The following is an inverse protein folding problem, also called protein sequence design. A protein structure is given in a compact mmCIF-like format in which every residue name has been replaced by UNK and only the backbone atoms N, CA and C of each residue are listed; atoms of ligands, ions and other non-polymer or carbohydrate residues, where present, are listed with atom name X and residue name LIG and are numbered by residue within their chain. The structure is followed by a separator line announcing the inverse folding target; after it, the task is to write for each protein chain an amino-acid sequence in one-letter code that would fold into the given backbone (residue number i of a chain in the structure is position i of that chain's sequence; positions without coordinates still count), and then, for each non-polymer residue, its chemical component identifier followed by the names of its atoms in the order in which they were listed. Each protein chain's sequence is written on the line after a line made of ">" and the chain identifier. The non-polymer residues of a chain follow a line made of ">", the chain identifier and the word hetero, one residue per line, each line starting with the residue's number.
data_IF_230136628613
#
_entry.id   IF_230136628613
#
_cell.length_a   1.000
_cell.length_b   1.000
_cell.length_c   1.000
_cell.angle_alpha   90.00
_cell.angle_beta   90.00
_cell.angle_gamma   90.00
#
_symmetry.space_group_name_H-M   'P 1'
#
loop_
_entity.id
_entity.type
_entity.pdbx_description
1 polymer ?
#
# COMPACT_ATOMS: atom_id res chain seq x y z
N UNK A 1 -15.70 -7.63 -21.43
CA UNK A 1 -14.70 -6.84 -20.83
C UNK A 1 -14.16 -5.24 -21.53
N UNK A 2 -14.34 -4.64 -20.37
CA UNK A 2 -13.77 -3.05 -20.21
C UNK A 2 -12.52 -2.72 -20.95
N UNK A 3 -12.55 -1.71 -22.19
CA UNK A 3 -11.16 -1.02 -22.07
C UNK A 3 -10.64 -0.12 -21.39
N UNK A 4 -9.52 0.00 -21.24
CA UNK A 4 -8.90 0.85 -20.59
C UNK A 4 -7.85 1.46 -21.37
N UNK A 5 -7.62 2.84 -20.78
CA UNK A 5 -6.51 3.95 -21.23
C UNK A 5 -5.71 4.12 -20.47
N UNK A 6 -4.49 3.64 -21.07
CA UNK A 6 -2.90 3.71 -19.75
C UNK A 6 -3.44 3.45 -18.23
N UNK A 7 -3.36 2.33 -18.12
CA UNK A 7 -4.10 1.76 -16.53
C UNK A 7 -2.98 2.42 -15.67
N UNK A 8 -2.55 3.18 -14.88
CA UNK A 8 -2.09 2.54 -13.60
C UNK A 8 -2.06 1.81 -12.86
N UNK A 9 -0.85 1.27 -11.95
CA UNK A 9 -0.92 0.42 -10.79
C UNK A 9 -1.92 -0.22 -10.05
N UNK A 10 -2.21 1.30 -9.36
CA UNK A 10 -3.70 1.21 -8.63
C UNK A 10 -4.88 0.72 -9.38
N UNK A 11 -4.95 1.02 -10.77
CA UNK A 11 -5.79 0.32 -11.48
C UNK A 11 -5.70 -0.93 -11.50
N UNK A 12 -4.55 -1.29 -11.95
CA UNK A 12 -4.33 -3.05 -12.29
C UNK A 12 -4.55 -3.99 -11.38
N UNK A 13 -3.85 -3.28 -9.72
CA UNK A 13 -4.08 -3.89 -8.35
C UNK A 13 -5.85 -4.15 -8.20
N UNK A 14 -6.14 -2.82 -8.28
CA UNK A 14 -8.47 -2.92 -8.35
C UNK A 14 -8.47 -3.91 -9.23
N UNK A 15 -8.08 -4.60 -10.21
CA UNK A 15 -9.02 -5.48 -10.82
C UNK A 15 -8.98 -6.51 -10.34
N UNK A 16 -7.42 -6.61 -9.79
CA UNK A 16 -6.63 -7.71 -9.47
C UNK A 16 -7.27 -8.27 -8.14
N UNK A 17 -7.87 -7.36 -7.34
CA UNK A 17 -8.72 -7.16 -5.88
C UNK A 17 -10.21 -7.49 -6.55
N UNK A 18 -10.71 -6.93 -7.60
CA UNK A 18 -12.00 -7.30 -8.03
C UNK A 18 -12.00 -8.65 -8.10
N UNK A 19 -11.43 -9.78 -9.18
CA UNK A 19 -11.30 -11.16 -8.92
C UNK A 19 -11.50 -11.84 -8.02
N UNK A 20 -10.82 -11.54 -6.61
CA UNK A 20 -10.81 -11.91 -5.56
C UNK A 20 -12.08 -11.98 -5.06
N UNK A 21 -12.47 -10.58 -4.66
CA UNK A 21 -13.98 -10.40 -4.30
C UNK A 21 -15.15 -11.19 -4.68
N UNK A 22 -14.89 -10.81 -6.48
CA UNK A 22 -15.67 -11.85 -6.98
C UNK A 22 -16.03 -13.42 -6.64
N UNK A 23 -14.59 -13.72 -6.26
CA UNK A 23 -14.52 -15.03 -5.68
C UNK A 23 -14.52 -15.62 -4.04
N UNK A 24 -15.25 -14.62 -3.68
CA UNK A 24 -15.20 -14.30 -2.10
C UNK A 24 -13.83 -14.82 -1.06
N UNK A 25 -12.90 -14.52 -1.70
CA UNK A 25 -11.77 -14.48 -0.85
C UNK A 25 -11.31 -12.99 0.20
N UNK A 26 -11.88 -11.87 -0.31
CA UNK A 26 -11.80 -11.14 0.42
C UNK A 26 -13.17 -10.15 0.31
N UNK A 27 -13.27 -10.04 1.69
CA UNK A 27 -14.57 -9.38 2.13
C UNK A 27 -15.23 -7.94 1.38
N UNK A 28 -16.34 -7.99 0.81
CA UNK A 28 -16.86 -6.87 0.13
C UNK A 28 -17.04 -5.59 1.04
N UNK A 29 -16.90 -5.73 2.33
CA UNK A 29 -16.90 -4.76 3.08
C UNK A 29 -16.03 -3.53 2.71
N UNK A 30 -16.08 -2.87 1.70
CA UNK A 30 -14.84 -1.95 0.87
C UNK A 30 -15.07 -0.33 2.00
N UNK A 31 -16.17 -0.05 2.36
CA UNK A 31 -16.43 0.95 3.65
C UNK A 31 -15.18 1.01 4.34
N UNK A 32 -14.34 0.30 4.70
CA UNK A 32 -13.31 0.33 5.04
C UNK A 32 -12.57 1.63 4.89
N UNK A 33 -12.89 2.63 5.80
CA UNK A 33 -12.30 4.28 5.87
C UNK A 33 -10.68 3.75 6.07
N UNK A 34 -9.92 3.91 5.12
CA UNK A 34 -8.27 4.19 5.01
C UNK A 34 -7.61 4.51 5.85
N UNK A 35 -7.44 4.70 6.95
CA UNK A 35 -6.91 5.54 8.47
C UNK A 35 -5.48 6.20 7.53
N UNK A 36 -5.70 7.28 8.29
CA UNK A 36 -4.04 7.97 8.30
C UNK A 36 -3.62 7.87 9.58
N UNK A 37 -1.90 7.12 9.24
CA UNK A 37 -1.04 7.19 10.78
C UNK A 37 -0.15 8.19 10.66
N UNK A 38 -0.45 8.64 12.18
CA UNK A 38 0.20 9.95 12.58
C UNK A 38 2.02 9.24 13.09
N UNK A 39 2.93 9.51 12.56
CA UNK A 39 4.30 9.41 12.45
C UNK A 39 5.50 9.91 13.37
N UNK A 40 4.75 11.20 12.78
CA UNK A 40 5.51 11.84 13.55
C UNK A 40 4.91 13.44 14.17
N UNK A 41 5.01 14.13 14.93
CA UNK A 41 4.06 15.24 15.23
C UNK A 41 4.59 16.64 14.91
N UNK A 42 6.11 16.39 14.41
CA UNK A 42 7.04 17.71 13.99
C UNK A 42 7.47 18.33 14.99
N UNK A 43 8.65 18.91 15.27
CA UNK A 43 9.30 19.55 16.19
C UNK A 43 9.10 21.19 15.85
N UNK A 44 8.76 21.64 16.83
CA UNK A 44 8.54 23.36 17.05
C UNK A 44 8.83 23.80 18.29
N UNK A 45 9.71 25.36 17.73
CA UNK A 45 9.91 26.17 18.88
C UNK A 45 9.56 26.91 18.79
N UNK A 46 9.16 27.77 20.41
CA UNK A 46 8.43 28.67 20.50
C UNK A 46 9.50 29.89 20.32
N UNK A 47 8.92 30.77 19.62
CA UNK A 47 9.58 32.08 19.56
C UNK A 47 8.49 33.53 19.96
N UNK A 48 8.97 34.55 20.70
CA UNK A 48 8.19 36.11 20.47
C UNK A 48 8.74 36.68 19.43
N UNK A 49 7.74 37.74 18.78
CA UNK A 49 8.02 38.31 17.97
C UNK A 49 6.95 39.90 18.43
N UNK A 50 7.99 40.58 18.34
CA UNK A 50 7.82 42.50 18.32
C UNK A 50 6.54 42.47 17.27
N UNK A 51 5.30 42.79 16.91
CA UNK A 51 4.54 42.94 16.14
C UNK A 51 3.79 45.04 16.39
N UNK A 52 4.58 45.86 15.82
CA UNK A 52 3.91 47.39 16.13
C UNK A 52 2.95 47.29 15.45
N UNK A 53 1.80 47.85 16.26
CA UNK A 53 0.28 48.24 15.54
C UNK A 53 0.36 49.54 15.48
N UNK A 54 -0.65 49.93 14.75
CA UNK A 54 -0.79 51.36 14.37
C UNK A 54 0.27 52.51 14.16
N UNK A 55 1.35 51.57 13.30
CA UNK A 55 2.71 52.41 12.67
C UNK A 55 2.44 53.87 12.46
N UNK A 56 2.90 54.69 12.82
CA UNK A 56 2.66 56.35 12.23
C UNK A 56 1.41 56.93 13.00
N UNK A 57 0.83 56.34 14.02
CA UNK A 57 0.33 57.09 14.60
C UNK A 57 0.14 57.68 16.14
N UNK A 58 -0.79 58.18 16.68
CA UNK A 58 -0.90 58.20 18.25
C UNK A 58 -1.25 57.45 19.33
N UNK A 59 -1.36 56.30 18.64
CA UNK A 59 -2.15 54.76 18.81
C UNK A 59 -0.92 54.15 19.02
N UNK A 60 -0.09 53.99 18.19
CA UNK A 60 1.26 53.03 18.41
C UNK A 60 1.74 52.50 19.37
N UNK A 61 1.73 51.42 19.16
CA UNK A 61 2.17 50.32 20.50
C UNK A 61 2.64 49.49 20.15
N UNK A 62 3.48 48.25 20.59
CA UNK A 62 4.35 47.33 20.46
C UNK A 62 3.51 46.03 21.21
N UNK A 63 2.92 44.72 19.88
CA UNK A 63 2.36 43.73 20.63
C UNK A 63 3.11 42.47 20.14
N UNK A 64 3.90 41.69 21.57
CA UNK A 64 4.55 40.83 21.65
C UNK A 64 3.56 39.35 20.86
N UNK A 65 3.59 39.08 19.82
CA UNK A 65 2.87 37.80 19.43
C UNK A 65 4.07 36.78 19.73
N UNK A 66 3.66 35.49 20.61
CA UNK A 66 4.28 34.66 20.22
C UNK A 66 3.95 33.82 19.23
N UNK A 67 4.52 33.11 18.44
CA UNK A 67 4.67 31.87 17.39
C UNK A 67 5.55 31.20 17.39
N UNK A 68 5.21 29.96 16.71
CA UNK A 68 6.41 28.72 16.55
C UNK A 68 6.58 28.77 14.75
N UNK A 69 8.20 28.73 14.91
CA UNK A 69 8.98 28.24 13.96
C UNK A 69 9.05 26.40 13.85
N UNK A 70 8.72 26.16 12.50
CA UNK A 70 8.72 24.76 12.66
C UNK A 70 10.32 23.96 11.69
N UNK A 71 10.81 23.45 12.96
CA UNK A 71 11.92 22.71 12.39
C UNK A 71 12.11 21.46 12.27
N UNK A 72 11.19 20.75 12.21
CA UNK A 72 10.85 19.16 11.44
C UNK A 72 8.70 19.62 11.26
N UNK A 73 8.90 19.15 10.20
CA UNK A 73 7.34 18.84 9.49
C UNK A 73 7.30 17.92 10.14
N UNK A 74 5.93 17.87 10.31
CA UNK A 74 4.94 16.46 11.28
C UNK A 74 5.08 15.56 9.83
N UNK A 75 4.76 13.90 9.90
CA UNK A 75 5.15 12.94 9.45
C UNK A 75 4.04 12.04 9.35
N UNK A 76 2.77 12.09 8.24
CA UNK A 76 1.59 10.98 8.27
C UNK A 76 2.16 10.14 7.25
N UNK A 77 1.41 8.91 7.93
CA UNK A 77 1.57 7.93 6.16
C UNK A 77 0.26 7.13 6.32
N UNK A 78 -0.73 7.03 5.42
CA UNK A 78 -1.63 6.80 4.71
C UNK A 78 -1.55 5.31 3.72
N UNK A 79 -1.95 4.49 4.01
CA UNK A 79 -2.07 3.60 2.74
C UNK A 79 -2.51 3.38 1.77
N UNK A 80 -2.22 2.67 0.57
CA UNK A 80 -2.76 2.98 -0.74
C UNK A 80 -4.00 2.13 -0.79
N UNK A 81 -3.80 0.88 0.32
CA UNK A 81 -5.14 0.31 0.63
C UNK A 81 -5.20 -0.65 1.97
N UNK A 82 -6.39 -1.21 2.10
CA UNK A 82 -6.63 -2.58 3.44
C UNK A 82 -6.92 -3.76 2.94
N UNK A 83 -6.62 -4.78 2.45
CA UNK A 83 -7.08 -6.25 2.19
C UNK A 83 -8.00 -6.98 3.56
N UNK A 84 -9.37 -6.62 3.55
CA UNK A 84 -9.86 -7.90 4.76
C UNK A 84 -10.36 -8.99 4.06
N UNK A 85 -9.59 -10.12 4.55
CA UNK A 85 -9.32 -11.60 3.92
C UNK A 85 -10.27 -12.11 4.94
N UNK A 86 -11.07 -12.63 3.70
CA UNK A 86 -11.98 -14.13 4.37
C UNK A 86 -11.33 -14.86 5.08
N UNK A 87 -11.26 -16.20 5.71
CA UNK A 87 -11.00 -17.10 6.08
C UNK A 87 -10.44 -18.06 5.04
N UNK A 88 -11.48 -18.39 4.05
CA UNK A 88 -11.60 -18.63 2.39
C UNK A 88 -10.04 -18.68 1.45
N UNK A 89 -9.23 -17.29 2.20
CA UNK A 89 -8.17 -17.04 1.84
C UNK A 89 -6.48 -17.33 2.65
N UNK A 90 -7.07 -18.02 3.61
CA UNK A 90 -6.13 -18.47 4.51
C UNK A 90 -5.09 -19.89 3.52
N UNK A 91 -3.63 -19.88 3.53
CA UNK A 91 -2.73 -20.35 3.18
C UNK A 91 -3.11 -20.55 1.18
N UNK A 92 -3.68 -19.61 0.89
CA UNK A 92 -3.71 -20.03 -0.26
C UNK A 92 -2.77 -18.37 -0.93
N UNK A 93 -3.39 -17.03 -0.07
CA UNK A 93 -3.35 -15.72 -0.66
C UNK A 93 -2.41 -15.10 0.61
N UNK A 94 -2.66 -15.80 1.85
CA UNK A 94 -1.92 -15.22 3.14
C UNK A 94 -1.80 -15.95 3.96
N UNK A 95 -0.67 -15.47 4.77
CA UNK A 95 -0.65 -16.71 6.16
C UNK A 95 -0.98 -15.23 7.07
N UNK A 96 -1.15 -16.26 8.22
CA UNK A 96 -0.95 -14.91 9.59
C UNK A 96 0.55 -14.43 9.85
N UNK A 97 0.31 -13.23 10.34
CA UNK A 97 1.56 -12.70 10.50
C UNK A 97 2.29 -13.49 11.56
N UNK A 98 1.33 -14.05 12.70
CA UNK A 98 2.16 -14.67 13.76
C UNK A 98 2.66 -15.99 13.65
N UNK A 99 2.29 -16.40 12.43
CA UNK A 99 2.58 -17.82 11.80
C UNK A 99 3.90 -18.30 11.77
N UNK A 100 4.76 -19.19 12.10
CA UNK A 100 6.30 -19.85 11.77
C UNK A 100 6.90 -18.85 10.69
N UNK A 101 7.70 -17.91 10.69
CA UNK A 101 8.85 -17.40 10.07
C UNK A 101 9.44 -18.33 9.12
N UNK A 102 9.70 -19.38 8.85
CA UNK A 102 9.81 -20.59 8.16
C UNK A 102 8.78 -20.54 6.81
N UNK A 103 7.60 -21.06 7.12
CA UNK A 103 6.45 -20.62 5.84
C UNK A 103 6.18 -19.51 5.20
N UNK A 104 6.66 -18.33 5.77
CA UNK A 104 6.02 -16.96 5.13
C UNK A 104 6.44 -16.79 4.17
N UNK A 105 7.11 -17.51 3.61
CA UNK A 105 7.43 -17.58 1.99
C UNK A 105 6.31 -18.34 1.00
N UNK A 106 5.86 -19.11 1.67
CA UNK A 106 4.46 -20.05 0.97
C UNK A 106 3.21 -19.28 0.00
N UNK A 107 3.52 -18.43 0.55
CA UNK A 107 1.73 -17.20 0.72
C UNK A 107 2.76 -15.73 0.06
N UNK A 108 2.28 -14.66 -0.63
CA UNK A 108 2.76 -13.36 -0.70
C UNK A 108 2.42 -12.75 0.31
N UNK A 109 1.40 -12.49 0.46
CA UNK A 109 0.70 -11.77 1.80
C UNK A 109 1.10 -11.99 3.45
N UNK A 110 1.41 -11.19 4.19
CA UNK A 110 1.50 -11.43 6.08
C UNK A 110 0.35 -11.06 6.63
N UNK A 111 -0.64 -11.28 6.95
CA UNK A 111 -1.73 -10.90 6.99
C UNK A 111 -2.12 -10.58 8.58
N UNK A 112 -2.16 -9.41 9.23
CA UNK A 112 -1.99 -9.08 10.76
C UNK A 112 -3.78 -9.63 11.34
N UNK A 113 -3.80 -9.79 12.44
CA UNK A 113 -5.16 -10.05 12.99
C UNK A 113 -5.83 -8.68 13.78
N UNK A 114 -6.94 -8.64 13.23
CA UNK A 114 -7.73 -7.42 13.99
C UNK A 114 -7.44 -7.63 15.30
N UNK A 115 -7.41 -6.80 15.88
CA UNK A 115 -7.29 -6.63 17.56
C UNK A 115 -8.83 -7.13 18.23
N UNK A 116 -10.44 -5.91 17.23
CA UNK A 116 -10.85 -6.21 17.86
C UNK A 116 -12.17 -7.15 17.01
N UNK A 117 -11.58 -8.12 16.15
CA UNK A 117 -12.73 -8.84 15.39
C UNK A 117 -12.33 -10.13 15.00
N UNK A 118 -12.52 -10.53 14.62
CA UNK A 118 -11.71 -12.51 14.29
C UNK A 118 -11.63 -12.28 12.37
N UNK A 119 -10.79 -11.00 11.92
CA UNK A 119 -10.40 -10.88 10.62
C UNK A 119 -8.97 -10.61 10.68
N UNK A 120 -8.81 -11.27 9.79
CA UNK A 120 -7.03 -11.10 9.04
C UNK A 120 -6.54 -9.71 8.33
N UNK A 121 -6.36 -9.08 8.02
CA UNK A 121 -6.02 -7.82 7.12
C UNK A 121 -4.74 -7.61 6.71
N UNK A 122 -4.29 -6.73 5.77
CA UNK A 122 -3.03 -6.52 5.11
C UNK A 122 -3.36 -5.16 4.78
N UNK A 123 -2.09 -4.82 5.39
CA UNK A 123 -2.27 -3.00 5.31
C UNK A 123 -1.32 -3.16 3.63
N UNK A 124 -1.36 -2.11 2.51
CA UNK A 124 -0.87 -2.28 1.00
C UNK A 124 -0.29 -0.72 0.74
N UNK A 125 0.74 -0.72 0.49
CA UNK A 125 1.82 0.21 -0.39
C UNK A 125 1.91 -0.46 -1.71
N UNK A 126 1.50 0.70 -3.16
CA UNK A 126 1.77 -0.16 -3.87
C UNK A 126 2.66 0.85 -4.21
N UNK A 127 3.74 -0.06 -4.87
CA UNK A 127 5.08 0.57 -5.61
C UNK A 127 5.16 0.19 -7.11
N UNK A 128 6.06 0.99 -7.97
CA UNK A 128 6.77 0.93 -9.04
C UNK A 128 7.59 -0.20 -9.05
N UNK A 129 8.02 -1.31 -10.02
CA UNK A 129 8.81 -1.96 -10.45
C UNK A 129 9.76 -1.37 -10.15
N UNK A 130 10.42 -1.91 -9.60
CA UNK A 130 12.41 -1.17 -9.19
C UNK A 130 13.07 -1.05 -10.42
N UNK A 131 13.72 0.03 -10.66
CA UNK A 131 14.25 0.38 -12.12
C UNK A 131 13.45 1.94 -12.88
N UNK A 132 12.45 2.60 -12.55
CA UNK A 132 11.99 3.72 -12.38
C UNK A 132 12.62 4.62 -11.44
N UNK A 133 13.36 5.26 -11.22
CA UNK A 133 14.20 5.85 -10.31
C UNK A 133 13.25 7.47 -10.28
N UNK A 134 12.01 7.05 -9.14
CA UNK A 134 12.10 8.70 -8.72
C UNK A 134 12.52 9.13 -6.88
N UNK A 135 13.64 9.81 -7.16
CA UNK A 135 14.24 9.89 -6.13
C UNK A 135 14.07 10.87 -4.55
N UNK A 136 12.73 10.89 -4.79
CA UNK A 136 11.87 11.69 -3.75
C UNK A 136 11.06 11.02 -2.67
N UNK A 137 11.09 10.50 -2.61
CA UNK A 137 10.34 9.40 -1.81
C UNK A 137 11.39 8.67 -0.35
N UNK A 138 10.79 8.80 1.13
CA UNK A 138 11.15 8.27 2.18
C UNK A 138 11.42 6.60 1.80
N UNK A 139 12.37 6.49 1.99
CA UNK A 139 12.72 4.56 1.71
C UNK A 139 11.61 3.92 2.19
N UNK A 140 10.54 3.16 1.37
CA UNK A 140 9.41 2.41 1.96
C UNK A 140 10.29 1.65 3.60
N UNK A 141 11.27 1.14 2.91
CA UNK A 141 11.54 0.59 4.59
C UNK A 141 11.98 1.03 5.91
N UNK A 142 12.17 2.30 5.55
CA UNK A 142 12.11 2.83 6.74
C UNK A 142 10.59 3.62 7.22
N UNK A 143 9.71 4.02 6.00
CA UNK A 143 8.46 3.50 6.25
C UNK A 143 7.59 2.94 7.36
N UNK A 144 7.89 1.73 6.57
CA UNK A 144 7.77 0.26 7.07
C UNK A 144 8.03 0.13 8.79
N UNK A 145 9.41 0.56 8.91
CA UNK A 145 10.09 0.32 10.23
C UNK A 145 9.48 0.97 11.33
N UNK A 146 9.02 2.44 10.70
CA UNK A 146 8.25 3.62 11.71
C UNK A 146 7.26 3.26 11.94
N UNK A 147 6.38 2.41 10.88
CA UNK A 147 4.62 2.29 11.03
C UNK A 147 5.12 0.97 12.61
N UNK A 148 5.60 0.36 12.35
CA UNK A 148 6.04 -0.91 13.57
C UNK A 148 6.17 -0.50 14.43
N UNK A 149 7.38 0.38 14.77
CA UNK A 149 7.65 1.29 15.71
C UNK A 149 6.72 1.67 16.50
N UNK A 150 5.92 2.28 15.80
CA UNK A 150 4.53 3.95 16.34
C UNK A 150 3.09 3.52 16.95
N UNK A 151 3.01 1.99 15.62
CA UNK A 151 1.86 1.52 15.62
C UNK A 151 1.40 0.01 15.54
N UNK A 152 2.67 -1.09 15.66
CA UNK A 152 2.83 -2.14 15.76
C UNK A 152 1.94 -2.69 14.18
N UNK A 153 2.08 -2.01 13.34
CA UNK A 153 1.30 -2.15 11.62
C UNK A 153 2.61 -2.39 10.60
N UNK A 154 1.83 -3.92 10.03
CA UNK A 154 2.99 -4.18 9.07
C UNK A 154 3.07 -3.52 7.79
N UNK A 155 2.90 -2.59 7.40
CA UNK A 155 2.74 -2.34 6.00
C UNK A 155 3.40 -3.40 4.61
N UNK A 156 2.77 -4.18 3.97
CA UNK A 156 3.13 -4.66 2.76
C UNK A 156 3.29 -3.67 1.50
N UNK A 157 4.60 -4.21 1.30
CA UNK A 157 5.10 -3.73 -0.09
C UNK A 157 4.58 -4.08 -1.74
N UNK A 158 3.40 -3.94 -2.31
CA UNK A 158 2.76 -4.70 -3.45
C UNK A 158 3.58 -4.07 -4.55
N UNK A 159 4.18 -5.22 -5.46
CA UNK A 159 4.74 -4.54 -6.76
C UNK A 159 3.72 -5.24 -7.76
N UNK A 160 3.06 -4.87 -8.99
CA UNK A 160 2.32 -6.00 -9.50
C UNK A 160 2.96 -6.59 -10.74
N UNK A 161 3.48 -6.38 -11.70
CA UNK A 161 3.99 -7.54 -12.49
C UNK A 161 5.88 -7.21 -12.89
N UNK A 162 6.76 -8.20 -13.36
CA UNK A 162 7.93 -7.57 -13.29
C UNK A 162 8.27 -6.42 -14.99
N UNK A 163 8.81 -5.61 -14.36
CA UNK A 163 9.75 -4.78 -15.53
C UNK A 163 10.42 -5.26 -16.93
N UNK A 164 11.46 -6.07 -15.79
CA UNK A 164 12.16 -6.71 -16.20
C UNK A 164 12.38 -8.40 -15.74
N UNK A 165 13.21 -9.14 -15.98
CA UNK A 165 13.56 -10.32 -15.77
C UNK A 165 14.07 -10.51 -14.60
N UNK A 166 13.79 -10.91 -13.04
CA UNK A 166 14.17 -10.63 -11.95
C UNK A 166 13.72 -11.41 -11.01
N UNK A 167 15.33 -12.22 -10.25
CA UNK A 167 14.94 -13.52 -9.23
C UNK A 167 14.92 -12.66 -8.08
N UNK A 168 13.24 -13.42 -7.57
CA UNK A 168 13.02 -13.14 -5.93
C UNK A 168 11.84 -13.79 -5.55
N UNK A 169 11.59 -14.36 -4.80
CA UNK A 169 10.80 -15.17 -4.09
C UNK A 169 9.57 -13.49 -4.26
N UNK A 170 8.39 -14.36 -4.33
CA UNK A 170 6.93 -13.49 -3.58
C UNK A 170 7.46 -12.06 -3.82
N UNK A 171 8.36 -11.38 -5.12
CA UNK A 171 8.57 -10.04 -5.16
C UNK A 171 7.32 -9.25 -6.19
N UNK A 172 6.93 -9.95 -6.98
CA UNK A 172 5.56 -9.42 -7.70
C UNK A 172 4.49 -10.11 -7.49
N UNK A 173 3.15 -9.55 -7.22
CA UNK A 173 2.06 -9.75 -6.67
C UNK A 173 0.95 -10.72 -8.16
N UNK A 174 1.71 -10.52 -9.20
CA UNK A 174 1.25 -11.09 -10.34
C UNK A 174 1.88 -12.72 -10.69
N UNK A 175 3.08 -12.53 -10.54
CA UNK A 175 3.93 -13.90 -10.98
C UNK A 175 3.97 -14.74 -9.67
N UNK A 176 3.71 -14.11 -8.30
CA UNK A 176 3.58 -14.90 -7.51
C UNK A 176 2.03 -15.37 -6.79
N UNK A 177 0.84 -14.89 -7.28
CA UNK A 177 -0.36 -15.49 -7.12
C UNK A 177 -0.63 -15.77 -8.98
N UNK A 178 -1.83 -14.57 -9.04
CA UNK A 178 -2.42 -15.19 -10.30
C UNK A 178 -2.33 -13.62 -10.72
N UNK A 179 -2.42 -13.55 -12.34
CA UNK A 179 -2.47 -12.42 -13.44
C UNK A 179 -4.10 -12.03 -13.40
N UNK A 180 -4.71 -11.11 -13.28
CA UNK A 180 -6.00 -10.91 -13.78
C UNK A 180 -6.30 -11.12 -15.16
N UNK A 181 -7.61 -11.56 -15.21
CA UNK A 181 -7.89 -11.83 -16.88
C UNK A 181 -8.09 -10.94 -17.68
N UNK A 182 -8.22 -9.88 -17.15
CA UNK A 182 -8.10 -8.43 -17.85
C UNK A 182 -6.91 -8.00 -17.91
N UNK A 183 -5.77 -8.00 -17.50
CA UNK A 183 -4.39 -7.79 -17.86
C UNK A 183 -4.05 -8.64 -19.04
N UNK A 184 -4.31 -9.78 -18.97
CA UNK A 184 -3.61 -10.83 -20.42
C UNK A 184 -4.05 -10.01 -21.66
N UNK A 185 -5.39 -9.70 -21.98
CA UNK A 185 -5.50 -8.64 -22.78
C UNK A 185 -4.77 -7.36 -23.13
N UNK A 186 -4.13 -6.51 -24.32
CA UNK A 186 -3.81 -5.46 -24.54
C UNK A 186 -5.15 -4.28 -24.32
N UNK A 187 -4.73 -3.60 -23.88
CA UNK A 187 -5.89 -1.89 -23.74
C UNK A 187 -6.75 -2.09 -23.97
N UNK A 188 -6.94 -2.14 -25.18
CA UNK A 188 -7.52 -2.12 -26.61
C UNK A 188 -8.45 -3.23 -26.95
N UNK A 189 -8.19 -4.33 -26.10
CA UNK A 189 -8.72 -5.49 -25.90
C UNK A 189 -8.31 -6.05 -27.24
N UNK A 190 -7.99 -6.04 -28.33
CA UNK A 190 -7.58 -6.10 -29.60
C UNK A 190 -6.74 -7.35 -29.84
N UNK A 191 -5.82 -7.82 -28.74
CA UNK A 191 -4.75 -8.65 -29.12
C UNK A 191 -4.49 -9.18 -27.27
N UNK A 192 -4.06 -10.57 -27.31
CA UNK A 192 -3.13 -11.01 -26.08
C UNK A 192 -1.60 -9.88 -25.84
N UNK A 193 -1.74 -9.72 -24.70
CA UNK A 193 -0.21 -9.20 -24.31
C UNK A 193 0.66 -10.05 -24.32
N UNK A 194 1.41 -9.56 -25.20
CA UNK A 194 2.77 -10.40 -24.54
C UNK A 194 3.26 -10.09 -23.49
N UNK A 195 3.71 -11.41 -22.61
CA UNK A 195 4.04 -10.92 -21.07
C UNK A 195 5.65 -11.98 -21.43
N UNK A 196 6.47 -11.49 -21.51
CA UNK A 196 7.95 -12.27 -21.32
C UNK A 196 8.49 -12.47 -19.99
N UNK A 197 8.36 -12.05 -18.79
CA UNK A 197 8.76 -11.77 -17.91
C UNK A 197 8.25 -12.73 -16.46
N UNK A 198 7.33 -13.33 -17.00
CA UNK A 198 7.26 -14.38 -16.15
C UNK A 198 5.81 -15.25 -16.71
N UNK A 199 5.71 -16.71 -16.14
CA UNK A 199 4.22 -17.49 -16.38
C UNK A 199 3.06 -16.65 -16.54
N UNK A 200 1.92 -16.43 -16.98
CA UNK A 200 1.11 -16.07 -16.65
C UNK A 200 -0.49 -17.27 -15.71
N UNK A 201 -0.73 -17.10 -15.17
CA UNK A 201 -1.60 -17.81 -14.29
C UNK A 201 -3.03 -17.08 -13.97
N UNK A 202 -3.80 -18.03 -14.20
CA UNK A 202 -5.17 -17.22 -14.16
C UNK A 202 -5.91 -17.67 -12.71
N UNK A 203 -6.75 -16.79 -11.86
CA UNK A 203 -7.56 -16.96 -10.41
C UNK A 203 -7.66 -18.58 -10.20
N UNK A 204 -8.06 -18.71 -11.18
CA UNK A 204 -8.71 -20.63 -11.37
C UNK A 204 -7.45 -21.57 -11.04
N UNK A 205 -6.37 -21.16 -12.23
CA UNK A 205 -4.85 -22.02 -12.19
C UNK A 205 -4.40 -22.06 -10.69
N UNK A 206 -4.39 -20.94 -10.41
CA UNK A 206 -3.68 -20.68 -9.16
C UNK A 206 -3.95 -21.31 -7.96
N UNK A 207 -5.47 -21.10 -7.81
CA UNK A 207 -5.83 -22.35 -6.87
C UNK A 207 -5.64 -23.44 -6.87
N UNK A 208 -6.20 -23.98 -7.94
CA UNK A 208 -6.10 -25.70 -7.96
C UNK A 208 -4.56 -26.00 -8.05
N UNK A 209 -3.99 -25.17 -8.51
CA UNK A 209 -1.94 -25.66 -7.57
C UNK A 209 -1.89 -25.40 -6.36
N UNK A 210 -2.78 -24.71 -5.53
CA UNK A 210 -2.55 -24.20 -4.04
C UNK A 210 -3.38 -25.57 -3.14
N UNK A 211 -4.32 -25.75 -3.77
CA UNK A 211 -5.41 -26.75 -2.97
C UNK A 211 -4.76 -28.58 -3.08
N UNK A 212 -3.97 -28.78 -4.25
CA UNK A 212 -3.50 -30.03 -4.35
C UNK A 212 -2.41 -30.01 -3.45
#
# INVERSE_FOLDING_TARGET
>A
MKRLYNPTQEQWYHIWLLELINAEYIENNRELIIPSFNLFDGLFLPYTEDKILFKGSAREHVKKINKKVTVLRPVSYTPDDIIPWTKKAENIFYIPFESDPRTWNSCYFKAMKSPNEDLYYSIIDIKAPTGTHRHSDTPFSFTQKWLWYRQKLYVQKVMLAPAKPKFGINTFLFESTFTPQRFLWTDKVTKLRKINHYVPRTLEEFITKKTL
#
